data_IF_954264597038
#
_entry.id   IF_954264597038
#
_cell.length_a   1.000
_cell.length_b   1.000
_cell.length_c   1.000
_cell.angle_alpha   90.00
_cell.angle_beta   90.00
_cell.angle_gamma   90.00
#
_symmetry.space_group_name_H-M   'P 1'
#
loop_
_entity.id
_entity.type
_entity.pdbx_description
1 polymer ?
#
# COMPACT_ATOMS: atom_id res chain seq x y z
N UNK A 1 44.29 36.12 11.91
CA UNK A 1 42.96 35.64 12.73
C UNK A 1 41.97 35.25 11.79
N UNK A 2 42.28 34.46 10.66
CA UNK A 2 41.23 34.45 9.33
C UNK A 2 41.43 32.87 9.17
N UNK A 3 41.91 31.96 9.89
CA UNK A 3 41.83 30.51 10.07
C UNK A 3 40.95 29.96 10.19
N UNK A 4 40.27 30.50 11.16
CA UNK A 4 39.09 29.62 11.86
C UNK A 4 37.66 30.34 11.47
N UNK A 5 38.11 30.82 10.08
CA UNK A 5 36.18 31.45 9.51
C UNK A 5 36.10 30.79 8.10
N UNK A 6 36.68 29.61 8.18
CA UNK A 6 36.68 28.96 6.95
C UNK A 6 36.17 27.62 7.31
N UNK A 7 36.03 27.02 8.23
CA UNK A 7 35.43 26.34 8.58
C UNK A 7 34.01 25.74 9.20
N UNK A 8 32.96 27.09 9.12
CA UNK A 8 31.80 27.52 9.17
C UNK A 8 31.09 27.13 8.11
N UNK A 9 31.36 27.01 6.60
CA UNK A 9 30.56 27.37 5.67
C UNK A 9 30.29 25.96 4.71
N UNK A 10 30.89 24.71 5.28
CA UNK A 10 30.22 23.68 4.61
C UNK A 10 29.25 22.65 5.31
N UNK A 11 28.45 22.91 5.98
CA UNK A 11 26.85 22.64 6.45
C UNK A 11 25.84 22.83 5.52
N UNK A 12 26.22 23.44 4.40
CA UNK A 12 25.18 23.32 3.25
C UNK A 12 24.67 22.28 3.02
N UNK A 13 24.22 21.27 3.88
CA UNK A 13 23.32 19.78 3.57
C UNK A 13 22.60 20.74 3.01
N UNK A 14 22.54 19.90 1.82
CA UNK A 14 21.93 20.16 0.39
C UNK A 14 20.53 18.49 0.58
N UNK A 15 19.71 19.04 1.69
CA UNK A 15 18.76 18.32 2.02
C UNK A 15 18.06 17.46 0.48
N UNK A 16 17.99 16.36 0.36
CA UNK A 16 17.67 15.44 -0.90
C UNK A 16 16.26 16.05 -1.25
N UNK A 17 15.62 16.64 -1.59
CA UNK A 17 14.33 16.95 -2.45
C UNK A 17 14.49 16.37 -3.66
N UNK A 18 16.00 16.67 -4.27
CA UNK A 18 16.16 16.74 -6.08
C UNK A 18 15.57 15.13 -5.82
N UNK A 19 15.61 13.89 -5.36
CA UNK A 19 15.29 12.72 -5.91
C UNK A 19 14.26 11.76 -6.33
N UNK A 20 13.34 12.41 -5.38
CA UNK A 20 11.64 12.29 -6.22
C UNK A 20 11.44 12.44 -7.23
N UNK A 21 11.59 14.21 -7.90
CA UNK A 21 11.21 13.82 -9.29
C UNK A 21 12.31 13.09 -10.54
N UNK A 22 13.52 13.03 -9.93
CA UNK A 22 14.34 12.21 -10.80
C UNK A 22 13.37 10.59 -10.55
N UNK A 23 13.26 10.08 -9.28
CA UNK A 23 12.40 8.97 -9.74
C UNK A 23 10.87 8.78 -10.71
N UNK A 24 10.25 9.94 -10.72
CA UNK A 24 9.15 10.25 -11.22
C UNK A 24 10.19 9.77 -12.98
N UNK A 25 10.44 10.83 -13.27
CA UNK A 25 11.03 11.24 -14.34
C UNK A 25 11.61 9.80 -15.11
N UNK A 26 12.26 8.91 -14.07
CA UNK A 26 12.70 8.05 -14.54
C UNK A 26 11.47 6.67 -14.77
N UNK A 27 10.30 6.45 -14.00
CA UNK A 27 8.73 5.77 -13.87
C UNK A 27 8.09 6.35 -14.70
N UNK A 28 7.68 7.84 -15.37
CA UNK A 28 6.92 7.96 -16.02
C UNK A 28 6.70 7.11 -17.27
N UNK A 29 8.11 6.71 -18.04
CA UNK A 29 7.80 6.22 -19.53
C UNK A 29 7.18 4.79 -19.32
N UNK A 30 7.33 4.15 -18.14
CA UNK A 30 6.80 3.15 -17.44
C UNK A 30 4.89 2.67 -16.78
N UNK A 31 4.97 3.93 -16.34
CA UNK A 31 3.92 4.11 -15.05
C UNK A 31 3.47 5.39 -15.16
N UNK A 32 2.62 5.97 -16.52
CA UNK A 32 2.22 6.93 -17.05
C UNK A 32 1.15 7.85 -15.57
N UNK A 33 0.48 7.43 -14.78
CA UNK A 33 0.26 7.61 -13.20
C UNK A 33 1.01 8.11 -12.41
N UNK A 34 1.99 8.06 -12.81
CA UNK A 34 2.93 7.99 -10.91
C UNK A 34 3.25 8.98 -11.14
N UNK A 35 3.20 9.41 -9.40
CA UNK A 35 3.29 10.30 -9.05
C UNK A 35 3.79 11.03 -7.40
N UNK A 36 3.95 11.48 -7.32
CA UNK A 36 4.88 11.98 -5.66
C UNK A 36 3.99 10.78 -4.65
N UNK A 37 2.49 10.95 -4.56
CA UNK A 37 1.97 10.61 -3.49
C UNK A 37 1.87 8.97 -3.75
N UNK A 38 2.66 8.52 -4.63
CA UNK A 38 2.79 6.98 -4.28
C UNK A 38 4.32 6.87 -4.11
N UNK A 39 5.04 7.63 -4.08
CA UNK A 39 7.01 7.62 -3.64
C UNK A 39 6.47 7.30 -2.02
N UNK A 40 7.22 6.84 -1.17
CA UNK A 40 7.82 7.13 0.28
C UNK A 40 8.78 6.86 0.57
N UNK A 41 9.10 6.95 1.79
CA UNK A 41 11.05 6.60 2.32
C UNK A 41 10.22 5.47 2.73
N UNK A 42 11.35 4.09 2.49
CA UNK A 42 11.40 3.15 2.56
C UNK A 42 12.55 3.04 3.75
N UNK A 43 12.39 2.22 4.73
CA UNK A 43 12.94 1.37 5.78
C UNK A 43 14.27 0.42 5.27
N UNK A 44 14.41 -0.02 4.37
CA UNK A 44 15.50 -0.30 3.36
C UNK A 44 16.35 1.63 3.12
N UNK A 45 17.54 0.97 3.90
CA UNK A 45 18.62 2.38 3.98
C UNK A 45 19.04 2.76 2.13
N UNK A 46 18.61 3.79 2.04
CA UNK A 46 19.51 4.05 0.39
C UNK A 46 18.32 3.83 -0.95
N UNK A 47 16.94 3.40 -0.22
CA UNK A 47 15.67 3.14 -1.50
C UNK A 47 14.91 4.10 -0.62
N UNK A 48 13.73 4.68 -2.06
CA UNK A 48 12.21 4.64 -1.89
C UNK A 48 11.66 3.76 -2.11
N UNK A 49 10.27 3.38 -1.13
CA UNK A 49 9.01 2.96 -2.03
C UNK A 49 8.12 3.35 -2.38
N UNK A 50 7.69 2.61 -3.69
CA UNK A 50 7.05 3.07 -4.72
C UNK A 50 6.10 2.70 -4.88
N UNK A 51 4.70 2.33 -4.83
CA UNK A 51 3.31 1.86 -4.86
C UNK A 51 2.87 2.40 -6.08
N UNK A 52 2.78 1.54 -7.00
CA UNK A 52 1.50 1.17 -8.29
C UNK A 52 0.02 0.33 -7.69
N UNK A 53 -0.57 0.88 -8.30
CA UNK A 53 -1.95 0.99 -8.17
C UNK A 53 -2.35 0.07 -9.28
N UNK A 54 -2.17 0.54 -10.41
CA UNK A 54 -2.80 0.07 -11.92
C UNK A 54 -1.40 -0.42 -12.52
N UNK A 55 -1.67 -1.48 -12.92
CA UNK A 55 -2.40 -2.55 -13.73
C UNK A 55 -3.11 -3.43 -12.06
N UNK A 56 -2.19 -3.41 -11.19
CA UNK A 56 -2.38 -3.91 -9.45
C UNK A 56 -1.21 -3.54 -8.98
N UNK A 57 -1.73 -4.06 -7.64
CA UNK A 57 -1.02 -3.40 -6.57
C UNK A 57 -0.15 -3.95 -6.19
N UNK A 58 1.17 -3.58 -6.43
CA UNK A 58 2.45 -3.55 -5.99
C UNK A 58 3.27 -2.78 -5.78
N UNK A 59 4.42 -3.24 -4.67
CA UNK A 59 5.46 -2.20 -3.88
C UNK A 59 6.64 -2.60 -4.59
N UNK A 60 7.49 -1.44 -5.20
CA UNK A 60 8.70 -1.44 -5.68
C UNK A 60 9.70 -0.92 -4.70
N UNK A 61 11.06 -1.16 -4.47
CA UNK A 61 11.94 -0.07 -4.61
C UNK A 61 13.10 0.67 -5.25
N UNK A 62 13.08 1.37 -5.35
CA UNK A 62 14.01 2.60 -6.16
C UNK A 62 15.50 2.76 -5.25
N UNK A 63 16.49 2.57 -6.08
CA UNK A 63 17.54 3.36 -5.32
C UNK A 63 17.83 4.98 -5.00
N UNK A 64 17.88 5.72 -4.13
CA UNK A 64 18.02 6.79 -3.86
C UNK A 64 19.12 7.86 -5.20
N UNK A 65 18.99 7.18 -5.93
CA UNK A 65 19.70 7.80 -7.22
C UNK A 65 19.19 7.37 -8.43
N UNK A 66 17.78 6.77 -8.28
CA UNK A 66 17.08 6.04 -9.09
C UNK A 66 17.46 5.47 -10.83
N UNK A 67 18.07 4.82 -10.03
CA UNK A 67 19.20 3.87 -11.46
C UNK A 67 18.39 2.53 -10.88
N UNK A 68 18.09 2.16 -9.97
CA UNK A 68 17.96 0.47 -9.52
C UNK A 68 16.33 0.22 -9.50
N UNK A 69 15.90 -0.68 -9.64
CA UNK A 69 14.31 -0.97 -9.34
C UNK A 69 14.87 -2.44 -8.56
N UNK A 70 14.31 -2.84 -7.73
CA UNK A 70 14.21 -4.06 -6.90
C UNK A 70 12.77 -4.04 -6.94
N UNK A 71 12.39 -5.46 -7.57
CA UNK A 71 11.04 -5.85 -7.70
C UNK A 71 10.93 -7.03 -6.91
N UNK A 72 9.98 -7.32 -5.67
CA UNK A 72 9.64 -8.23 -5.02
C UNK A 72 9.99 -8.01 -3.40
N UNK A 73 9.87 -8.81 -2.57
CA UNK A 73 9.32 -8.47 -1.19
C UNK A 73 10.27 -8.15 -0.25
N UNK A 74 10.10 -7.18 0.57
CA UNK A 74 11.53 -7.42 1.74
C UNK A 74 11.19 -7.52 2.76
N UNK A 75 11.54 -8.10 3.34
CA UNK A 75 11.09 -9.21 5.27
C UNK A 75 12.69 -8.77 5.64
N UNK A 76 12.35 -7.92 6.92
CA UNK A 76 12.87 -7.13 7.81
C UNK A 76 12.90 -8.56 8.33
N UNK A 77 14.34 -9.11 9.09
CA UNK A 77 15.00 -10.12 9.61
C UNK A 77 14.82 -10.13 10.75
N UNK A 78 14.78 -8.70 11.78
CA UNK A 78 14.57 -8.31 13.44
C UNK A 78 13.61 -8.83 13.47
N UNK A 79 12.02 -8.37 12.48
CA UNK A 79 10.49 -8.70 13.15
C UNK A 79 10.05 -10.38 12.57
N UNK A 80 10.80 -10.02 11.40
CA UNK A 80 10.61 -10.96 10.13
C UNK A 80 9.19 -11.14 9.68
N UNK A 81 9.22 -9.13 10.17
CA UNK A 81 7.65 -8.48 8.81
C UNK A 81 8.44 -8.57 7.43
N UNK A 82 7.26 -9.20 6.75
CA UNK A 82 7.13 -8.81 5.00
C UNK A 82 7.02 -7.05 4.72
N UNK A 83 7.64 -6.11 4.88
CA UNK A 83 7.46 -4.82 4.55
C UNK A 83 6.55 -4.57 3.10
N UNK A 84 6.47 -5.28 2.34
CA UNK A 84 5.91 -4.86 1.33
C UNK A 84 4.57 -5.24 1.28
N UNK A 85 4.17 -6.50 1.89
CA UNK A 85 3.03 -6.67 2.12
C UNK A 85 2.52 -5.89 3.14
N UNK A 86 2.56 -5.40 4.12
CA UNK A 86 2.29 -4.42 5.19
C UNK A 86 2.07 -3.21 4.55
N UNK A 87 2.51 -2.64 3.41
CA UNK A 87 2.21 -1.65 2.72
C UNK A 87 0.64 -1.98 1.39
N UNK A 88 0.71 -2.80 0.93
CA UNK A 88 0.13 -3.53 -0.07
C UNK A 88 -0.92 -3.59 0.90
N UNK A 89 -0.82 -4.32 1.83
CA UNK A 89 -2.33 -4.56 3.03
C UNK A 89 -3.12 -3.29 3.15
N UNK A 90 -2.19 -2.33 3.72
CA UNK A 90 -2.39 -0.59 3.90
C UNK A 90 -3.47 -0.15 2.91
N UNK A 91 -2.60 -0.30 1.54
CA UNK A 91 -3.75 0.58 0.15
C UNK A 91 -4.71 -0.30 -0.18
N UNK A 92 -4.93 -1.66 -0.02
CA UNK A 92 -5.92 -2.43 -0.17
C UNK A 92 -7.03 -2.34 0.68
N UNK A 93 -6.89 -2.06 2.31
CA UNK A 93 -7.54 -1.35 3.25
C UNK A 93 -8.32 0.15 2.77
N UNK A 94 -7.09 0.78 2.36
CA UNK A 94 -7.45 2.33 1.87
C UNK A 94 -8.71 2.57 0.49
N UNK A 95 -8.00 1.52 -0.35
CA UNK A 95 -9.01 1.39 -1.63
C UNK A 95 -10.80 0.81 -1.18
N UNK A 96 -10.64 -0.84 0.00
CA UNK A 96 -11.92 -0.95 0.41
C UNK A 96 -13.13 -0.09 1.57
N UNK A 97 -12.13 0.76 2.14
CA UNK A 97 -12.55 1.97 2.68
C UNK A 97 -12.89 3.34 1.97
N UNK A 98 -12.59 3.07 1.34
CA UNK A 98 -13.23 4.31 -0.31
C UNK A 98 -14.27 3.95 -1.33
N UNK A 99 -14.66 2.80 -0.74
CA UNK A 99 -16.01 2.33 -1.75
C UNK A 99 -17.25 2.27 -0.71
N UNK A 100 -17.77 2.84 -1.61
CA UNK A 100 -19.43 3.41 -0.93
C UNK A 100 -20.04 2.70 -0.30
N UNK A 101 -20.60 2.58 0.98
CA UNK A 101 -21.28 1.92 1.42
C UNK A 101 -22.71 1.56 0.80
N UNK A 102 -22.99 2.10 -0.01
CA UNK A 102 -24.47 2.16 -0.98
C UNK A 102 -24.58 1.19 -2.21
N UNK A 103 -23.51 1.16 -2.09
CA UNK A 103 -23.27 -0.30 -3.10
C UNK A 103 -22.94 -1.46 -2.68
N UNK A 104 -23.01 -1.60 -1.02
CA UNK A 104 -22.73 -2.74 -0.78
C UNK A 104 -23.75 -3.57 0.05
N UNK A 105 -24.31 -5.01 -0.71
CA UNK A 105 -25.07 -5.78 0.26
C UNK A 105 -24.35 -6.07 1.91
N UNK A 106 -25.63 -5.73 2.96
CA UNK A 106 -24.87 -5.87 4.06
C UNK A 106 -26.03 -6.68 4.59
N UNK A 107 -24.99 -7.55 5.19
CA UNK A 107 -25.81 -8.93 6.41
C UNK A 107 -25.10 -8.52 7.34
N UNK A 108 -26.14 -7.51 7.99
CA UNK A 108 -25.25 -7.29 9.61
C UNK A 108 -25.94 -8.21 10.42
N UNK A 109 -24.81 -8.21 11.64
CA UNK A 109 -24.44 -9.16 12.79
C UNK A 109 -25.38 -8.61 13.96
N UNK A 110 -26.11 -9.16 14.51
CA UNK A 110 -26.60 -8.49 16.03
C UNK A 110 -25.85 -7.56 16.78
N UNK A 111 -24.86 -8.70 16.56
CA UNK A 111 -23.47 -8.20 17.97
C UNK A 111 -22.15 -8.47 17.17
N UNK A 112 -21.85 -7.26 16.64
CA UNK A 112 -21.01 -7.09 15.38
C UNK A 112 -19.78 -7.36 16.23
N UNK A 113 -18.66 -8.46 16.02
CA UNK A 113 -17.21 -8.37 16.42
C UNK A 113 -16.40 -8.45 15.56
N UNK A 114 -16.95 -8.63 13.58
CA UNK A 114 -15.77 -8.83 12.90
C UNK A 114 -16.89 -8.19 11.54
N UNK A 115 -16.52 -7.41 10.55
CA UNK A 115 -16.22 -7.37 8.93
C UNK A 115 -15.53 -8.07 8.17
N UNK A 116 -16.67 -8.32 6.75
CA UNK A 116 -15.53 -9.17 6.03
C UNK A 116 -16.60 -8.48 4.64
N UNK A 117 -15.86 -8.11 4.34
CA UNK A 117 -15.94 -7.91 2.81
C UNK A 117 -15.85 -8.75 1.47
N UNK A 118 -16.86 -9.11 0.74
CA UNK A 118 -16.54 -10.49 0.29
C UNK A 118 -17.01 -9.90 -1.51
N UNK A 119 -16.05 -10.04 -2.37
CA UNK A 119 -16.43 -10.03 -3.70
C UNK A 119 -17.05 -11.33 -4.02
N UNK A 120 -18.19 -11.27 -4.47
CA UNK A 120 -18.97 -12.44 -5.02
C UNK A 120 -19.52 -12.09 -6.15
N UNK A 121 -19.55 -13.02 -7.26
CA UNK A 121 -20.75 -13.72 -8.13
C UNK A 121 -22.12 -14.79 -7.75
N UNK A 122 -22.91 -14.48 -8.65
CA UNK A 122 -24.27 -15.04 -8.09
C UNK A 122 -23.88 -16.27 -8.84
N UNK A 123 -23.12 -16.43 -10.38
CA UNK A 123 -22.82 -18.38 -11.01
C UNK A 123 -21.85 -18.78 -10.39
N UNK A 124 -20.98 -18.29 -8.90
CA UNK A 124 -20.06 -18.63 -8.29
C UNK A 124 -20.68 -19.99 -7.49
N UNK A 125 -20.39 -20.98 -7.60
CA UNK A 125 -20.99 -21.83 -6.97
C UNK A 125 -20.59 -21.98 -5.25
N UNK A 126 -19.25 -21.54 -5.30
CA UNK A 126 -18.54 -21.40 -3.52
C UNK A 126 -19.30 -19.95 -2.90
N UNK A 127 -19.48 -19.25 -3.79
CA UNK A 127 -20.01 -17.78 -3.19
C UNK A 127 -21.56 -18.30 -2.70
N UNK A 128 -22.22 -19.10 -3.40
CA UNK A 128 -23.47 -19.39 -3.12
C UNK A 128 -23.88 -20.58 -1.63
N UNK A 129 -22.79 -21.20 -1.76
CA UNK A 129 -21.74 -22.71 -0.41
C UNK A 129 -21.90 -21.28 1.05
N UNK A 130 -21.17 -20.36 0.46
CA UNK A 130 -21.14 -19.15 1.71
C UNK A 130 -22.27 -18.48 1.98
N UNK A 131 -22.80 -17.95 1.70
CA UNK A 131 -24.22 -17.09 1.52
C UNK A 131 -25.34 -18.30 2.38
N UNK A 132 -24.86 -19.72 1.78
CA UNK A 132 -26.07 -20.75 2.62
C UNK A 132 -25.57 -20.45 4.27
N UNK A 133 -24.61 -19.83 4.36
CA UNK A 133 -23.84 -19.81 5.50
C UNK A 133 -24.15 -18.90 6.46
N UNK A 134 -24.66 -17.66 5.83
CA UNK A 134 -25.08 -16.39 6.65
C UNK A 134 -25.42 -16.23 7.66
N UNK A 135 -26.39 -17.35 8.38
CA UNK A 135 -27.36 -16.65 9.49
C UNK A 135 -26.17 -17.31 10.25
N UNK A 136 -25.52 -17.72 10.38
CA UNK A 136 -24.59 -18.84 11.67
C UNK A 136 -23.44 -17.68 11.57
N UNK A 137 -22.97 -17.27 10.40
CA UNK A 137 -21.64 -16.48 10.56
C UNK A 137 -22.22 -14.96 11.74
N UNK A 138 -23.69 -14.49 10.96
CA UNK A 138 -24.18 -13.46 11.85
C UNK A 138 -24.34 -13.89 13.24
N UNK A 139 -24.60 -14.73 13.61
CA UNK A 139 -25.29 -14.97 15.01
C UNK A 139 -23.24 -15.31 15.54
N UNK A 140 -22.36 -15.36 15.02
CA UNK A 140 -20.85 -15.63 15.83
C UNK A 140 -20.12 -14.15 15.69
N UNK A 141 -21.23 -12.74 15.01
CA UNK A 141 -20.78 -11.97 15.15
C UNK A 141 -20.06 -11.34 14.27
N UNK A 142 -20.69 -11.90 12.90
CA UNK A 142 -19.83 -11.21 12.06
C UNK A 142 -20.54 -10.63 10.65
N UNK A 143 -20.44 -9.16 10.16
CA UNK A 143 -20.95 -9.32 9.32
C UNK A 143 -20.67 -9.24 7.59
N UNK A 144 -20.95 -9.41 7.28
CA UNK A 144 -20.60 -9.41 5.57
C UNK A 144 -21.02 -8.88 4.98
N UNK A 145 -20.15 -7.57 4.00
CA UNK A 145 -20.50 -6.95 3.09
C UNK A 145 -20.30 -7.65 2.09
N UNK A 146 -21.12 -7.96 0.96
CA UNK A 146 -20.92 -8.25 -0.48
C UNK A 146 -21.10 -7.06 -1.41
N UNK A 147 -19.66 -7.23 -1.98
CA UNK A 147 -19.28 -6.29 -3.52
C UNK A 147 -19.33 -6.89 -4.59
N UNK A 148 -20.48 -6.88 -5.70
CA UNK A 148 -20.45 -7.57 -6.55
C UNK A 148 -20.25 -6.40 -7.56
#
# INVERSE_FOLDING_TARGET
MYKSLLFLFLLYVNSAYANIEEIIDRLLPYFPSISAEQINESQLDGFYEVTITEPWIEVMYISSDARYVLQGTVTDLVSMSNLSAIRINATRKQILDNIDENTKIVFKAVNEHYIVHVFTDVDCPYCAKLHNNMAEMNALGITVKYLA
#
